data_IF_920250808596
#
_entry.id   IF_920250808596
#
_cell.length_a   1.000
_cell.length_b   1.000
_cell.length_c   1.000
_cell.angle_alpha   90.00
_cell.angle_beta   90.00
_cell.angle_gamma   90.00
#
_symmetry.space_group_name_H-M   'P 1'
#
loop_
_entity.id
_entity.type
_entity.pdbx_description
1 polymer ?
#
# COMPACT_ATOMS: atom_id res chain seq x y z
N UNK A 1 -18.84 17.50 -35.41
CA UNK A 1 -17.61 16.26 -34.80
C UNK A 1 -16.67 16.69 -34.03
N UNK A 2 -15.37 17.62 -34.07
CA UNK A 2 -14.20 17.97 -33.79
C UNK A 2 -14.26 18.83 -32.66
N UNK A 3 -14.86 20.22 -33.03
CA UNK A 3 -15.14 20.92 -31.44
C UNK A 3 -15.80 20.02 -30.51
N UNK A 4 -16.51 19.04 -30.63
CA UNK A 4 -17.42 18.27 -29.62
C UNK A 4 -16.47 17.13 -28.90
N UNK A 5 -15.46 16.90 -29.31
CA UNK A 5 -14.48 16.02 -29.17
C UNK A 5 -13.38 16.84 -28.30
N UNK A 6 -13.47 18.21 -28.74
CA UNK A 6 -11.99 19.27 -28.10
C UNK A 6 -12.71 19.28 -27.15
N UNK A 7 -13.96 19.68 -27.22
CA UNK A 7 -14.45 20.47 -25.67
C UNK A 7 -14.90 18.98 -25.03
N UNK A 8 -14.79 17.98 -25.11
CA UNK A 8 -15.06 16.61 -24.23
C UNK A 8 -13.70 16.57 -23.54
N UNK A 9 -12.07 16.13 -24.51
CA UNK A 9 -11.15 16.15 -24.04
C UNK A 9 -10.83 17.57 -23.48
N UNK A 10 -11.41 18.61 -23.19
CA UNK A 10 -10.32 19.60 -22.45
C UNK A 10 -11.19 19.58 -21.39
N UNK A 11 -12.72 19.28 -20.93
CA UNK A 11 -13.21 19.51 -19.95
C UNK A 11 -12.68 17.99 -18.75
N UNK A 12 -12.37 16.83 -19.53
CA UNK A 12 -11.86 15.56 -19.14
C UNK A 12 -10.32 15.81 -18.32
N UNK A 13 -9.42 16.61 -18.79
CA UNK A 13 -8.07 17.33 -18.70
C UNK A 13 -8.35 17.97 -17.45
N UNK A 14 -9.06 19.61 -17.50
CA UNK A 14 -9.92 20.17 -16.15
C UNK A 14 -10.34 19.59 -14.79
N UNK A 15 -10.93 18.65 -15.30
CA UNK A 15 -11.30 17.46 -14.48
C UNK A 15 -10.22 16.92 -13.48
N UNK A 16 -9.44 15.87 -14.24
CA UNK A 16 -8.33 15.24 -13.77
C UNK A 16 -7.14 16.62 -12.87
N UNK A 17 -6.92 17.68 -13.41
CA UNK A 17 -6.01 18.91 -12.57
C UNK A 17 -6.41 18.91 -11.83
N UNK A 18 -7.85 18.86 -11.41
CA UNK A 18 -8.72 19.58 -10.01
C UNK A 18 -8.57 18.38 -9.43
N UNK A 19 -8.96 16.67 -9.35
CA UNK A 19 -8.95 15.94 -8.76
C UNK A 19 -7.60 15.50 -8.20
N UNK A 20 -6.72 15.39 -8.99
CA UNK A 20 -4.71 15.44 -9.26
C UNK A 20 -4.46 15.77 -7.22
N UNK A 21 -5.06 17.51 -7.51
CA UNK A 21 -4.57 18.25 -6.10
C UNK A 21 -5.97 18.20 -4.94
N UNK A 22 -7.05 16.82 -5.30
CA UNK A 22 -7.59 16.77 -4.21
C UNK A 22 -6.77 15.59 -3.02
N UNK A 23 -7.27 15.97 -1.69
CA UNK A 23 -6.36 15.45 -0.57
C UNK A 23 -6.82 13.77 -0.60
N UNK A 24 -7.65 13.75 -1.15
CA UNK A 24 -7.99 11.95 -1.09
C UNK A 24 -6.89 11.21 -1.87
N UNK A 25 -6.89 12.08 -3.35
CA UNK A 25 -5.82 11.54 -4.17
C UNK A 25 -4.38 11.63 -4.22
N UNK A 26 -4.04 12.14 -3.20
CA UNK A 26 -2.27 13.12 -2.76
C UNK A 26 -2.51 11.67 -1.42
N UNK A 27 -3.01 11.23 -1.12
CA UNK A 27 -3.15 10.62 0.40
C UNK A 27 -3.08 9.00 -0.40
N UNK A 28 -3.71 8.51 -1.05
CA UNK A 28 -3.64 7.27 -2.29
C UNK A 28 -2.39 7.54 -2.78
N UNK A 29 -1.33 8.02 -3.20
CA UNK A 29 -0.32 7.99 -3.65
C UNK A 29 0.92 8.71 -2.62
N UNK A 30 0.70 8.63 -1.34
CA UNK A 30 1.47 8.98 -0.28
C UNK A 30 2.21 10.36 -0.29
N UNK A 31 1.54 11.41 -0.92
CA UNK A 31 2.49 12.25 -0.95
C UNK A 31 3.02 13.23 -0.28
N UNK A 32 3.75 13.65 0.34
CA UNK A 32 4.30 15.01 1.81
C UNK A 32 5.08 15.17 0.52
N UNK A 33 4.87 16.89 0.92
CA UNK A 33 6.04 17.60 0.56
C UNK A 33 6.20 17.67 -0.94
N UNK A 34 5.24 17.31 -1.48
CA UNK A 34 5.15 17.13 -3.28
C UNK A 34 5.88 16.45 -3.81
N UNK A 35 6.51 14.99 -3.14
CA UNK A 35 6.71 13.70 -3.55
C UNK A 35 6.22 12.63 -2.93
N UNK A 36 6.04 11.56 -3.31
CA UNK A 36 5.84 10.12 -2.75
C UNK A 36 6.58 9.70 -1.93
N UNK A 37 6.29 8.93 -0.70
CA UNK A 37 7.13 8.32 -0.03
C UNK A 37 7.59 6.91 -0.58
N UNK A 38 6.31 6.65 -1.39
CA UNK A 38 6.43 5.36 -1.96
C UNK A 38 7.17 5.14 -3.18
N UNK A 39 8.49 4.53 -2.91
CA UNK A 39 9.45 4.63 -3.67
C UNK A 39 9.64 3.25 -5.06
N UNK A 40 8.69 2.40 -4.53
CA UNK A 40 8.83 0.77 -5.18
C UNK A 40 8.02 1.57 -6.85
N UNK A 41 8.49 1.50 -8.07
CA UNK A 41 7.97 1.48 -9.56
C UNK A 41 6.99 0.38 -9.54
N UNK A 42 6.44 -0.31 -8.94
CA UNK A 42 4.98 -1.17 -9.50
C UNK A 42 4.19 -0.74 -8.63
N UNK A 43 3.99 0.60 -7.66
CA UNK A 43 3.00 1.36 -7.25
C UNK A 43 2.49 2.15 -8.21
N UNK A 44 3.35 2.97 -9.23
CA UNK A 44 3.48 3.70 -10.15
C UNK A 44 2.64 2.88 -11.58
N UNK A 45 1.87 4.10 -12.09
CA UNK A 45 1.78 3.30 -13.58
C UNK A 45 1.98 4.50 -14.50
N UNK A 46 2.17 5.80 -13.86
CA UNK A 46 3.19 7.07 -14.76
C UNK A 46 4.93 6.74 -14.51
N UNK A 47 5.52 7.36 -15.44
CA UNK A 47 7.10 7.33 -15.16
C UNK A 47 7.44 8.49 -14.39
N UNK A 48 6.78 9.49 -14.39
CA UNK A 48 6.93 10.76 -13.64
C UNK A 48 6.76 11.33 -12.64
N UNK A 49 5.93 10.20 -11.82
CA UNK A 49 5.57 9.84 -10.25
C UNK A 49 4.43 11.41 -10.40
N UNK A 50 4.38 12.11 -10.89
CA UNK A 50 3.61 13.71 -10.41
C UNK A 50 1.84 13.01 -10.32
N UNK A 51 1.21 13.55 -10.07
CA UNK A 51 -0.17 13.38 -9.11
C UNK A 51 -1.32 13.33 -10.04
N UNK A 52 -0.77 14.02 -11.18
CA UNK A 52 -1.72 14.54 -12.53
C UNK A 52 -1.28 13.30 -13.56
N UNK A 53 -0.15 13.40 -13.87
CA UNK A 53 0.26 12.61 -14.99
C UNK A 53 -0.34 10.83 -13.90
N UNK A 54 0.02 10.43 -13.06
CA UNK A 54 -0.45 9.24 -12.52
C UNK A 54 -1.74 9.26 -12.09
N UNK A 55 -2.59 10.00 -11.92
CA UNK A 55 -3.92 10.06 -11.95
C UNK A 55 -4.61 9.64 -13.60
N UNK A 56 -4.05 10.31 -14.42
CA UNK A 56 -4.63 10.25 -15.71
C UNK A 56 -3.80 8.65 -16.19
N UNK A 57 -2.80 8.42 -15.92
CA UNK A 57 -2.59 6.80 -16.58
C UNK A 57 -3.49 6.05 -16.05
N UNK A 58 -3.51 6.07 -14.68
CA UNK A 58 -4.37 5.10 -14.02
C UNK A 58 -5.89 5.35 -14.08
N UNK A 59 -6.60 6.42 -14.56
CA UNK A 59 -7.86 6.45 -15.53
C UNK A 59 -7.77 5.75 -16.48
N UNK A 60 -6.77 6.08 -17.53
CA UNK A 60 -6.87 5.43 -18.82
C UNK A 60 -6.63 4.23 -18.29
N UNK A 61 -5.90 3.54 -17.76
CA UNK A 61 -5.37 2.16 -17.23
C UNK A 61 -6.91 1.03 -16.63
N UNK A 62 -7.46 2.04 -15.93
CA UNK A 62 -9.12 1.38 -14.82
C UNK A 62 -10.24 1.44 -15.87
N UNK A 63 -10.09 2.44 -16.92
CA UNK A 63 -11.15 2.31 -17.83
C UNK A 63 -11.39 1.66 -19.21
N UNK A 64 -10.26 1.49 -19.29
CA UNK A 64 -9.74 0.78 -20.57
C UNK A 64 -9.93 -0.39 -21.06
N UNK A 65 -10.42 -1.34 -21.78
CA UNK A 65 -10.27 -2.90 -21.49
C UNK A 65 -9.42 -3.44 -21.77
N UNK A 66 -9.31 -4.33 -20.39
CA UNK A 66 -8.31 -4.91 -20.03
C UNK A 66 -8.39 -6.82 -20.59
N UNK A 67 -6.94 -7.54 -21.45
CA UNK A 67 -6.89 -8.44 -22.21
C UNK A 67 -6.04 -9.24 -21.15
N UNK A 68 -5.33 -8.33 -20.36
CA UNK A 68 -3.79 -9.60 -19.51
C UNK A 68 -3.98 -10.06 -18.83
N UNK A 69 -3.21 -10.86 -17.80
CA UNK A 69 -3.13 -11.41 -16.79
C UNK A 69 -3.79 -10.83 -16.16
N UNK A 70 -5.40 -11.74 -15.20
CA UNK A 70 -6.49 -10.79 -14.29
C UNK A 70 -5.87 -10.31 -13.28
N UNK A 71 -4.64 -10.91 -12.61
CA UNK A 71 -3.60 -10.07 -11.50
C UNK A 71 -2.94 -9.08 -11.76
N UNK A 72 -2.75 -8.59 -13.00
CA UNK A 72 -2.55 -7.56 -13.14
C UNK A 72 -2.96 -6.42 -13.85
N UNK A 73 -4.95 -6.60 -13.88
CA UNK A 73 -5.79 -6.13 -14.10
C UNK A 73 -5.67 -4.84 -12.87
N UNK A 74 -5.32 -3.31 -13.45
CA UNK A 74 -5.31 -2.00 -13.06
C UNK A 74 -6.36 -1.78 -11.68
N UNK A 75 -8.00 -2.38 -12.57
CA UNK A 75 -8.96 -2.23 -11.33
C UNK A 75 -8.73 -3.28 -10.18
N UNK A 76 -8.30 -4.04 -10.54
CA UNK A 76 -8.27 -5.17 -9.32
C UNK A 76 -6.86 -4.98 -8.31
N UNK A 77 -5.81 -4.59 -9.05
CA UNK A 77 -4.59 -4.28 -8.49
C UNK A 77 -4.25 -3.02 -7.60
N UNK A 78 -5.66 -1.72 -7.82
CA UNK A 78 -5.48 -0.54 -7.37
C UNK A 78 -7.22 -0.53 -6.98
N UNK A 79 -7.28 -0.97 -6.04
CA UNK A 79 -9.08 -0.74 -6.04
C UNK A 79 -9.25 0.60 -5.10
N UNK A 80 -8.22 0.85 -4.08
CA UNK A 80 -8.98 2.08 -3.76
C UNK A 80 -8.62 3.51 -4.50
N UNK A 81 -8.29 3.35 -5.37
CA UNK A 81 -7.83 4.20 -6.41
C UNK A 81 -8.96 3.64 -7.34
N UNK A 82 -8.86 2.98 -7.84
CA UNK A 82 -10.64 2.30 -8.74
C UNK A 82 -11.99 2.96 -7.59
N UNK A 83 -11.72 3.09 -6.68
CA UNK A 83 -13.43 3.64 -5.67
C UNK A 83 -13.12 5.18 -6.11
N UNK A 84 -12.14 5.76 -6.08
CA UNK A 84 -11.45 7.11 -6.46
C UNK A 84 -12.13 7.21 -7.60
N UNK A 85 -11.46 6.50 -8.73
CA UNK A 85 -11.83 7.57 -10.01
C UNK A 85 -13.58 6.99 -10.64
N UNK A 86 -14.04 6.11 -9.87
CA UNK A 86 -15.41 5.61 -9.67
C UNK A 86 -16.44 7.03 -9.23
N UNK A 87 -15.68 7.28 -7.75
CA UNK A 87 -16.47 8.25 -7.13
C UNK A 87 -16.74 9.86 -8.05
N UNK A 88 -14.88 10.07 -8.42
CA UNK A 88 -14.84 11.78 -8.83
C UNK A 88 -15.17 11.94 -10.19
N UNK A 89 -15.50 10.68 -11.20
CA UNK A 89 -15.49 11.00 -13.02
C UNK A 89 -17.12 10.26 -12.61
N UNK A 90 -17.96 10.21 -11.70
CA UNK A 90 -19.38 9.47 -11.72
C UNK A 90 -19.68 8.73 -12.65
N UNK A 91 -18.70 7.48 -12.39
CA UNK A 91 -18.97 6.09 -13.81
C UNK A 91 -19.42 5.00 -12.48
N UNK A 92 -20.38 4.65 -13.30
CA UNK A 92 -21.55 3.77 -13.28
C UNK A 92 -20.67 2.31 -12.10
N UNK A 93 -20.73 1.79 -11.34
CA UNK A 93 -20.33 0.91 -10.63
C UNK A 93 -20.84 -0.57 -11.22
N UNK A 94 -21.42 -0.38 -11.95
CA UNK A 94 -21.55 -1.30 -13.17
C UNK A 94 -20.63 -2.01 -13.95
N UNK A 95 -19.87 -1.25 -14.49
CA UNK A 95 -18.72 -1.32 -15.28
C UNK A 95 -17.56 -1.37 -14.40
N UNK A 96 -17.53 -2.10 -13.34
CA UNK A 96 -16.53 -2.54 -11.81
C UNK A 96 -16.25 -3.96 -12.65
N UNK A 97 -15.17 -4.37 -13.07
CA UNK A 97 -14.91 -5.52 -13.31
C UNK A 97 -14.80 -6.90 -12.37
N UNK A 98 -15.27 -7.93 -12.28
CA UNK A 98 -14.84 -8.82 -11.10
C UNK A 98 -13.30 -8.98 -10.72
N UNK A 99 -12.90 -8.83 -9.35
CA UNK A 99 -11.90 -9.01 -9.15
C UNK A 99 -11.64 -10.11 -8.11
N UNK A 100 -11.31 -11.39 -9.13
CA UNK A 100 -11.54 -12.39 -8.22
C UNK A 100 -10.46 -12.96 -7.22
N UNK A 101 -8.74 -12.90 -7.65
CA UNK A 101 -8.07 -12.71 -6.92
C UNK A 101 -7.86 -12.10 -5.58
N UNK A 102 -8.61 -10.38 -5.72
CA UNK A 102 -8.69 -9.86 -4.74
C UNK A 102 -9.93 -10.52 -3.91
N UNK A 103 -10.95 -10.48 -4.15
CA UNK A 103 -12.16 -11.37 -3.52
C UNK A 103 -11.26 -12.59 -2.41
N UNK A 104 -10.64 -13.54 -3.48
CA UNK A 104 -9.69 -14.73 -3.18
C UNK A 104 -9.22 -14.20 -1.57
N UNK A 105 -7.97 -13.48 -1.99
CA UNK A 105 -7.08 -12.58 -1.12
C UNK A 105 -7.89 -11.91 0.16
N UNK A 106 -9.08 -11.60 -0.04
CA UNK A 106 -10.07 -11.08 1.37
C UNK A 106 -10.40 -12.15 2.14
N UNK A 107 -11.31 -13.18 1.00
CA UNK A 107 -11.49 -13.63 1.43
C UNK A 107 -10.20 -14.90 2.06
N UNK A 108 -9.28 -14.81 2.24
CA UNK A 108 -8.71 -15.85 3.13
C UNK A 108 -8.29 -15.58 3.95
N UNK A 109 -7.41 -14.20 3.83
CA UNK A 109 -7.64 -13.06 5.26
C UNK A 109 -8.87 -13.18 6.11
N UNK A 110 -10.12 -13.16 5.47
CA UNK A 110 -11.10 -13.21 6.52
C UNK A 110 -10.94 -11.86 8.24
N UNK A 111 -10.68 -10.86 7.63
CA UNK A 111 -10.21 -10.12 8.71
C UNK A 111 -11.62 -9.65 9.34
N UNK A 112 -11.30 -10.14 10.61
CA UNK A 112 -12.18 -9.23 12.06
C UNK A 112 -11.44 -8.43 12.61
N UNK A 113 -10.43 -8.86 13.36
CA UNK A 113 -9.66 -7.55 14.13
C UNK A 113 -8.63 -7.19 14.11
N UNK A 114 -8.01 -5.80 14.22
CA UNK A 114 -6.78 -5.32 14.06
C UNK A 114 -6.15 -4.97 14.95
N UNK A 115 -5.05 -5.32 15.40
CA UNK A 115 -4.32 -4.88 16.83
C UNK A 115 -3.15 -4.68 16.79
N UNK A 116 -2.53 -3.51 17.35
CA UNK A 116 -1.51 -3.39 17.42
C UNK A 116 -0.47 -4.08 18.64
N UNK A 117 0.85 -4.55 18.16
CA UNK A 117 1.29 -5.39 19.09
C UNK A 117 2.62 -4.49 19.07
N UNK A 118 3.10 -4.63 20.93
CA UNK A 118 4.54 -3.70 20.98
C UNK A 118 4.90 -5.51 21.57
N UNK A 119 6.11 -6.15 21.02
CA UNK A 119 6.57 -7.18 21.66
C UNK A 119 7.56 -6.86 23.01
N UNK A 120 8.14 -5.98 22.76
CA UNK A 120 9.43 -5.27 24.02
C UNK A 120 8.75 -3.56 24.64
N UNK A 121 8.99 -3.72 25.99
CA UNK A 121 9.12 -2.94 26.89
C UNK A 121 10.44 -2.25 27.12
N UNK A 122 11.18 -3.02 26.77
CA UNK A 122 12.77 -2.42 26.85
C UNK A 122 12.88 -1.23 25.38
N UNK A 123 13.29 -0.43 26.24
CA UNK A 123 13.07 1.23 24.99
C UNK A 123 14.72 1.10 25.09
N UNK A 124 15.71 0.18 25.52
CA UNK A 124 17.02 -0.17 25.35
C UNK A 124 17.73 1.14 24.01
N UNK A 125 16.95 0.87 23.11
CA UNK A 125 17.39 1.49 21.53
C UNK A 125 16.44 1.26 20.80
N UNK A 126 16.43 2.27 20.16
CA UNK A 126 15.38 3.07 19.05
C UNK A 126 15.44 1.87 17.78
N UNK A 127 16.25 0.99 17.23
CA UNK A 127 15.94 0.36 16.49
C UNK A 127 15.01 -1.01 17.37
N UNK A 128 15.52 -1.32 18.60
CA UNK A 128 13.95 -2.30 18.89
C UNK A 128 12.99 -1.88 19.19
N UNK A 129 12.70 -0.47 19.97
CA UNK A 129 11.14 -0.29 19.81
C UNK A 129 10.44 -0.14 18.57
N UNK A 130 11.17 0.69 17.26
CA UNK A 130 10.40 0.11 15.84
C UNK A 130 10.24 -1.23 15.70
N UNK A 131 11.43 -2.23 16.12
CA UNK A 131 11.29 -3.57 15.40
C UNK A 131 10.57 -4.29 16.15
N UNK A 132 9.93 -3.99 17.18
CA UNK A 132 9.38 -4.91 18.03
C UNK A 132 7.40 -4.22 17.74
N UNK A 133 7.36 -3.23 16.99
CA UNK A 133 5.97 -3.04 16.77
C UNK A 133 5.50 -3.47 15.73
N UNK A 134 4.04 -4.13 15.48
CA UNK A 134 3.90 -4.71 13.99
C UNK A 134 2.11 -4.50 14.62
N UNK A 135 1.88 -4.90 13.27
CA UNK A 135 -0.07 -4.79 13.49
C UNK A 135 -0.35 -6.42 13.20
N UNK A 136 -1.25 -6.77 13.95
CA UNK A 136 -1.86 -8.31 14.25
C UNK A 136 -3.18 -8.08 13.45
N UNK A 137 -3.65 -9.15 12.16
CA UNK A 137 -4.71 -8.78 11.33
C UNK A 137 -5.31 -10.50 12.51
N UNK A 138 -6.49 -10.84 12.70
CA UNK A 138 -6.92 -11.79 13.41
C UNK A 138 -7.94 -11.95 11.98
N UNK A 139 -7.85 -13.34 11.84
CA UNK A 139 -9.07 -13.69 10.85
C UNK A 139 -10.30 -14.46 11.76
N UNK A 140 -11.36 -14.47 11.46
CA UNK A 140 -12.88 -14.92 11.76
C UNK A 140 -12.24 -16.51 11.54
N UNK A 141 -11.35 -17.00 10.31
CA UNK A 141 -11.26 -18.40 10.49
C UNK A 141 -10.36 -19.29 11.61
N UNK A 142 -9.53 -18.24 12.38
CA UNK A 142 -8.46 -19.00 13.02
C UNK A 142 -9.13 -18.71 14.87
N UNK A 143 -10.74 -19.04 15.10
CA UNK A 143 -11.23 -19.48 16.59
C UNK A 143 -10.31 -20.62 17.21
N UNK A 144 -9.39 -20.05 17.70
CA UNK A 144 -8.19 -21.25 18.58
C UNK A 144 -7.44 -21.72 18.13
N UNK A 145 -6.83 -20.63 17.15
CA UNK A 145 -5.36 -21.01 16.30
C UNK A 145 -4.88 -19.86 16.20
N UNK A 146 -4.19 -19.00 17.15
CA UNK A 146 -3.59 -17.48 16.85
C UNK A 146 -3.24 -17.31 16.38
N UNK A 147 -1.74 -18.83 16.50
CA UNK A 147 -0.32 -18.66 15.49
C UNK A 147 -1.09 -18.87 14.07
N UNK A 148 -2.30 -18.74 13.39
CA UNK A 148 -2.40 -18.93 11.90
C UNK A 148 -2.64 -17.49 11.40
N UNK A 149 -2.82 -16.41 12.72
CA UNK A 149 -2.92 -14.88 12.03
C UNK A 149 -2.05 -14.74 11.31
N UNK A 150 -2.25 -13.00 10.97
CA UNK A 150 -1.05 -12.76 9.94
C UNK A 150 -0.78 -10.98 10.58
N UNK A 151 0.74 -11.32 11.00
CA UNK A 151 1.50 -9.94 11.02
C UNK A 151 2.66 -9.18 10.14
N UNK A 152 1.37 -7.95 10.00
CA UNK A 152 2.20 -6.53 9.27
C UNK A 152 3.45 -5.91 9.81
N UNK A 153 4.45 -6.09 9.21
CA UNK A 153 5.72 -5.46 10.26
C UNK A 153 6.28 -4.38 9.23
N UNK A 154 6.59 -3.38 10.27
CA UNK A 154 7.65 -2.24 8.81
C UNK A 154 9.08 -2.45 9.51
N UNK A 155 9.81 -2.94 8.43
CA UNK A 155 11.60 -3.13 9.20
C UNK A 155 11.99 -1.82 7.69
N UNK A 156 13.14 -1.61 8.42
CA UNK A 156 14.49 -0.43 8.04
C UNK A 156 15.25 -1.52 6.95
N UNK A 157 15.72 -1.04 5.45
CA UNK A 157 16.28 -2.15 4.57
C UNK A 157 17.84 -1.17 5.07
N UNK A 158 18.63 -2.06 6.07
CA UNK A 158 19.76 -1.47 6.42
C UNK A 158 21.27 -1.57 4.74
N UNK A 159 20.60 -2.83 4.35
CA UNK A 159 22.34 -3.26 3.36
C UNK A 159 23.00 -3.87 4.11
N UNK A 160 23.99 -3.66 3.98
CA UNK A 160 25.58 -3.54 4.06
C UNK A 160 26.49 -2.48 5.32
N UNK A 161 25.02 -1.49 5.72
CA UNK A 161 25.77 -0.25 6.54
C UNK A 161 26.23 -0.84 7.72
N UNK A 162 27.08 -0.51 8.25
CA UNK A 162 27.82 -0.34 9.41
C UNK A 162 28.77 0.26 10.00
N UNK A 163 28.82 0.16 11.56
CA UNK A 163 29.01 1.43 12.25
C UNK A 163 28.62 2.93 12.62
N UNK A 164 29.17 3.97 12.34
CA UNK A 164 28.86 5.67 12.09
C UNK A 164 27.71 5.55 11.06
N UNK A 165 28.06 5.02 9.90
CA UNK A 165 27.03 5.27 9.13
C UNK A 165 25.65 4.72 9.44
N UNK A 166 25.64 3.64 9.54
CA UNK A 166 24.49 2.93 10.19
C UNK A 166 23.55 3.83 11.39
N UNK A 167 24.54 3.92 12.54
CA UNK A 167 23.90 4.62 13.47
C UNK A 167 23.05 6.10 13.18
N UNK A 168 24.33 7.06 12.44
CA UNK A 168 24.02 8.49 11.87
C UNK A 168 22.28 7.81 10.74
N UNK A 169 22.17 7.11 10.07
CA UNK A 169 21.25 6.58 9.10
C UNK A 169 19.77 6.26 9.95
N UNK A 170 20.28 5.76 10.99
CA UNK A 170 19.87 4.81 12.12
C UNK A 170 18.26 5.92 13.15
N UNK A 171 19.40 7.01 13.09
CA UNK A 171 19.13 8.05 14.30
C UNK A 171 17.90 8.97 13.45
N UNK A 172 18.56 9.40 12.50
CA UNK A 172 17.97 10.53 11.37
C UNK A 172 16.77 9.71 10.62
N UNK A 173 16.28 8.50 10.47
CA UNK A 173 15.49 7.87 9.60
C UNK A 173 15.67 7.49 8.17
N UNK A 174 17.27 7.65 7.75
CA UNK A 174 17.01 7.93 6.22
C UNK A 174 17.36 6.60 5.72
N UNK A 175 17.00 4.94 6.53
CA UNK A 175 16.89 4.24 5.86
C UNK A 175 15.51 4.04 5.23
N UNK A 176 15.48 3.50 3.86
CA UNK A 176 13.99 2.86 3.58
C UNK A 176 13.64 1.77 4.36
N UNK A 177 12.25 2.05 4.77
CA UNK A 177 11.15 1.09 5.36
C UNK A 177 10.04 0.20 4.00
N UNK A 178 10.45 -0.75 4.39
CA UNK A 178 9.26 -2.05 4.04
C UNK A 178 8.71 -2.61 5.16
N UNK A 179 7.44 -2.70 4.14
CA UNK A 179 6.34 -3.28 4.48
C UNK A 179 6.17 -4.97 4.27
N UNK A 180 6.19 -6.25 5.09
CA UNK A 180 6.11 -7.64 5.27
C UNK A 180 4.81 -8.00 5.81
N UNK A 181 4.13 -8.71 5.04
CA UNK A 181 2.63 -10.09 5.85
C UNK A 181 3.26 -11.28 5.30
N UNK A 182 3.51 -11.13 6.75
CA UNK A 182 3.89 -12.80 7.54
C UNK A 182 2.96 -13.32 8.18
N UNK A 183 2.54 -15.01 8.75
CA UNK A 183 2.15 -15.41 9.13
C UNK A 183 2.49 -15.34 10.85
N UNK A 184 2.03 -15.02 11.73
CA UNK A 184 1.92 -14.61 12.89
C UNK A 184 3.47 -15.65 13.65
N UNK A 185 3.11 -16.55 13.65
CA UNK A 185 3.88 -17.58 14.50
C UNK A 185 5.17 -17.47 13.72
N UNK A 186 6.02 -16.89 12.35
CA UNK A 186 7.03 -16.77 12.34
C UNK A 186 7.25 -15.93 12.95
N UNK A 187 6.75 -14.82 12.85
CA UNK A 187 6.90 -13.26 13.90
C UNK A 187 7.44 -13.90 15.17
N UNK A 188 6.42 -14.71 16.35
CA UNK A 188 6.47 -15.14 17.22
C UNK A 188 8.28 -15.77 17.27
N UNK A 189 8.29 -16.81 16.65
CA UNK A 189 9.82 -17.32 16.71
C UNK A 189 10.79 -16.40 16.23
N UNK A 190 10.79 -15.76 15.24
CA UNK A 190 11.59 -14.71 15.22
C UNK A 190 12.07 -13.63 15.83
N UNK A 191 10.75 -13.46 17.28
CA UNK A 191 11.36 -12.87 18.32
C UNK A 191 11.27 -14.03 19.29
N UNK A 192 11.40 -14.97 19.59
CA UNK A 192 11.43 -16.13 20.50
C UNK A 192 13.14 -16.39 20.22
N UNK A 193 13.65 -16.42 18.99
CA UNK A 193 14.80 -16.82 18.70
C UNK A 193 15.69 -15.77 18.55
N UNK A 194 15.60 -14.01 18.54
CA UNK A 194 16.51 -13.25 18.31
C UNK A 194 16.50 -12.61 19.73
N UNK A 195 15.69 -12.58 20.38
CA UNK A 195 15.21 -12.03 21.72
C UNK A 195 16.29 -13.34 22.99
N UNK A 196 16.54 -14.19 22.49
CA UNK A 196 17.20 -15.45 23.21
C UNK A 196 16.33 -15.65 25.03
N UNK A 197 15.05 -16.00 24.45
CA UNK A 197 14.32 -16.08 25.38
C UNK A 197 13.62 -17.60 25.52
N UNK A 198 14.40 -18.22 26.48
CA UNK A 198 14.13 -20.00 26.57
C UNK A 198 12.38 -19.94 27.13
#
# INVERSE_FOLDING_TARGET
MLAYLVLFTYIQAADISSAAKSREWLTLLHIQKNHSLVTSEKFFLSQSRSPEEELTATYNAILSPFTGDARQDPQCRFPARTDFIFKTFNIDKKNRRLCRYWQEWKDFLALDEVSLIFASSYMSSASSLFGHTFIKLRSKKSKGQELLDYGLDAAAMTGNDKGILFALKGVFGFYPARFSLLPYHIKVKEYVSIEGRD
#
